data_IF_457921935789
#
_entry.id   IF_457921935789
#
_cell.length_a   1.000
_cell.length_b   1.000
_cell.length_c   1.000
_cell.angle_alpha   90.00
_cell.angle_beta   90.00
_cell.angle_gamma   90.00
#
_symmetry.space_group_name_H-M   'P 1'
#
loop_
_entity.id
_entity.type
_entity.pdbx_description
1 polymer ?
#
# COMPACT_ATOMS: atom_id res chain seq x y z
N UNK A 1 1.28 -2.63 19.51
CA UNK A 1 1.82 -3.37 19.71
C UNK A 1 0.79 -5.00 20.95
N UNK A 2 0.26 -3.79 22.05
CA UNK A 2 -0.57 -4.82 22.67
C UNK A 2 -1.66 -5.31 22.28
N UNK A 3 -2.47 -4.90 21.69
CA UNK A 3 -3.43 -5.24 20.40
C UNK A 3 -3.43 -6.37 19.35
N UNK A 4 -1.72 -6.63 19.26
CA UNK A 4 -1.40 -8.10 18.35
C UNK A 4 -1.33 -9.30 19.50
N UNK A 5 -1.77 -10.59 18.82
CA UNK A 5 -1.28 -12.14 19.86
C UNK A 5 0.44 -12.13 19.62
N UNK A 6 1.42 -11.38 19.47
CA UNK A 6 2.14 -11.32 20.11
C UNK A 6 3.02 -12.16 21.03
N UNK A 7 3.58 -13.53 20.96
CA UNK A 7 4.17 -14.39 22.22
C UNK A 7 5.43 -14.68 21.75
N UNK A 8 6.56 -15.27 22.69
CA UNK A 8 7.93 -15.63 22.73
C UNK A 8 8.47 -16.12 21.43
N UNK A 9 7.61 -16.77 20.96
CA UNK A 9 7.39 -18.25 19.34
C UNK A 9 7.26 -17.16 17.77
N UNK A 10 6.84 -15.86 18.14
CA UNK A 10 6.63 -14.73 17.04
C UNK A 10 7.44 -14.22 16.62
N UNK A 11 7.79 -14.22 15.25
CA UNK A 11 8.81 -13.24 14.27
C UNK A 11 8.09 -12.30 14.10
N UNK A 12 9.04 -11.12 14.26
CA UNK A 12 8.30 -9.45 14.37
C UNK A 12 9.21 -8.84 13.43
N UNK A 13 9.28 -7.97 12.25
CA UNK A 13 9.70 -6.92 11.84
C UNK A 13 9.16 -5.48 12.13
N UNK A 14 9.85 -4.76 12.50
CA UNK A 14 9.54 -3.71 11.76
C UNK A 14 10.94 -2.67 10.25
N UNK A 15 9.94 -2.56 9.60
CA UNK A 15 10.59 -2.52 7.71
C UNK A 15 10.97 -0.76 7.97
N UNK A 16 10.60 0.17 9.00
CA UNK A 16 10.66 1.20 9.48
C UNK A 16 11.23 2.15 10.39
N UNK A 17 12.19 0.95 11.39
CA UNK A 17 11.91 0.93 12.61
C UNK A 17 12.94 2.49 13.39
N UNK A 18 13.43 3.07 12.59
CA UNK A 18 13.44 4.37 13.41
C UNK A 18 14.84 4.15 14.64
N UNK A 19 14.34 4.84 15.85
CA UNK A 19 15.30 4.19 16.88
C UNK A 19 15.00 3.23 17.46
N UNK A 20 13.99 2.17 16.91
CA UNK A 20 14.03 0.84 17.63
C UNK A 20 12.63 0.58 18.64
N UNK A 21 11.94 1.35 18.61
CA UNK A 21 10.58 1.81 19.70
C UNK A 21 9.36 0.60 19.42
N UNK A 22 9.21 0.83 18.24
CA UNK A 22 8.08 -0.88 18.16
C UNK A 22 9.12 -2.30 18.78
N UNK A 23 10.49 -2.21 18.29
CA UNK A 23 10.92 -3.20 18.64
C UNK A 23 11.07 -3.28 20.01
N UNK A 24 11.35 -2.20 20.71
CA UNK A 24 11.43 -2.34 21.86
C UNK A 24 9.77 -3.05 23.23
N UNK A 25 9.15 -2.10 22.29
CA UNK A 25 7.31 -2.47 22.90
C UNK A 25 6.93 -3.97 22.71
N UNK A 26 7.57 -4.29 21.48
CA UNK A 26 7.33 -5.93 21.21
C UNK A 26 8.37 -7.06 22.47
N UNK A 27 9.67 -6.42 22.68
CA UNK A 27 10.48 -7.02 23.70
C UNK A 27 9.63 -6.80 25.21
N UNK A 28 9.22 -5.60 25.36
CA UNK A 28 8.44 -5.64 26.72
C UNK A 28 7.28 -6.49 26.73
N UNK A 29 6.44 -6.42 25.83
CA UNK A 29 5.30 -7.14 25.89
C UNK A 29 5.63 -8.79 25.96
N UNK A 30 6.84 -9.21 25.72
CA UNK A 30 7.14 -10.96 25.99
C UNK A 30 8.01 -10.51 27.22
N UNK A 31 8.37 -9.81 27.94
CA UNK A 31 9.11 -9.47 29.02
C UNK A 31 7.80 -9.29 30.10
N UNK A 32 6.76 -8.63 29.92
CA UNK A 32 5.74 -9.01 31.16
C UNK A 32 4.90 -10.44 30.83
N UNK A 33 4.92 -11.21 29.23
CA UNK A 33 4.39 -11.99 29.46
C UNK A 33 5.38 -13.31 30.06
N UNK A 34 5.99 -12.88 30.03
CA UNK A 34 7.49 -13.83 31.50
C UNK A 34 7.48 -13.38 32.43
N UNK A 35 7.23 -12.24 32.98
CA UNK A 35 6.77 -11.72 34.77
C UNK A 35 5.42 -13.06 35.11
N UNK A 36 4.41 -13.16 33.82
CA UNK A 36 3.24 -13.76 34.33
C UNK A 36 3.48 -15.19 34.75
N UNK A 37 4.59 -16.22 33.82
CA UNK A 37 4.91 -17.53 33.51
C UNK A 37 6.12 -18.35 34.64
N UNK A 38 6.49 -16.62 34.76
CA UNK A 38 7.65 -17.50 35.79
C UNK A 38 8.38 -16.71 36.99
N UNK A 39 9.15 -16.59 38.02
CA UNK A 39 9.16 -16.34 38.89
C UNK A 39 10.54 -15.39 38.48
N UNK A 40 10.59 -14.15 38.67
CA UNK A 40 11.00 -13.06 38.41
C UNK A 40 12.85 -13.82 38.82
N UNK A 41 14.29 -13.50 37.96
CA UNK A 41 15.25 -14.34 38.52
C UNK A 41 16.06 -15.48 38.05
N UNK A 42 14.49 -16.43 37.44
CA UNK A 42 15.06 -17.58 37.28
C UNK A 42 15.68 -17.86 36.07
N UNK A 43 16.11 -18.89 35.36
CA UNK A 43 16.75 -18.84 34.31
C UNK A 43 15.37 -18.91 33.06
N UNK A 44 15.02 -19.52 33.60
CA UNK A 44 13.25 -19.66 32.52
C UNK A 44 13.12 -18.31 32.03
N UNK A 45 12.72 -17.82 32.89
CA UNK A 45 12.14 -16.28 33.12
C UNK A 45 13.13 -15.32 32.04
N UNK A 46 14.54 -15.59 32.49
CA UNK A 46 15.32 -15.25 31.01
C UNK A 46 15.24 -15.46 29.94
N UNK A 47 15.31 -16.98 29.49
CA UNK A 47 15.73 -17.47 28.63
C UNK A 47 14.21 -17.45 27.70
N UNK A 48 13.22 -17.14 28.08
CA UNK A 48 11.58 -16.61 27.65
C UNK A 48 11.98 -15.69 26.71
N UNK A 49 12.46 -14.51 27.29
CA UNK A 49 12.22 -13.38 26.60
C UNK A 49 13.38 -13.18 25.81
N UNK A 50 14.72 -13.30 26.62
CA UNK A 50 16.23 -13.35 26.01
C UNK A 50 16.08 -14.03 24.59
N UNK A 51 15.71 -14.69 24.18
CA UNK A 51 15.33 -15.95 22.88
C UNK A 51 14.62 -15.29 22.08
N UNK A 52 13.62 -14.72 22.53
CA UNK A 52 12.77 -13.91 21.72
C UNK A 52 13.56 -12.42 20.92
N UNK A 53 14.07 -11.71 21.83
CA UNK A 53 15.23 -10.55 21.57
C UNK A 53 16.59 -10.38 20.64
N UNK A 54 16.69 -11.95 21.05
CA UNK A 54 18.12 -12.75 20.44
C UNK A 54 17.61 -12.82 18.89
N UNK A 55 16.61 -13.81 18.45
CA UNK A 55 16.48 -14.56 17.43
C UNK A 55 15.17 -13.98 16.56
N UNK A 56 13.99 -13.05 17.47
CA UNK A 56 12.45 -13.31 16.80
C UNK A 56 12.34 -11.67 16.54
N UNK A 57 13.36 -10.88 16.71
CA UNK A 57 13.00 -8.87 16.31
C UNK A 57 13.70 -8.79 15.17
N UNK A 58 13.45 -8.28 14.11
CA UNK A 58 14.11 -7.62 12.74
C UNK A 58 13.91 -6.38 12.72
N UNK A 59 14.66 -5.33 12.33
CA UNK A 59 14.55 -4.34 12.22
C UNK A 59 14.94 -3.23 10.68
N UNK A 60 14.67 -3.00 9.96
CA UNK A 60 15.87 -1.91 9.01
C UNK A 60 15.40 -0.15 9.04
N UNK A 61 15.93 -0.05 8.86
CA UNK A 61 16.31 1.54 8.71
C UNK A 61 17.15 2.05 7.57
N UNK A 62 16.48 2.81 6.84
CA UNK A 62 17.61 3.47 5.67
C UNK A 62 19.20 4.60 6.40
N UNK A 63 18.70 5.15 7.39
CA UNK A 63 19.71 5.87 7.68
C UNK A 63 20.86 5.29 8.84
N UNK A 64 22.34 5.19 8.19
CA UNK A 64 22.64 4.34 9.31
C UNK A 64 23.22 5.27 10.39
N UNK A 65 23.21 6.17 11.03
CA UNK A 65 23.35 6.73 12.48
C UNK A 65 21.97 6.36 13.10
N UNK A 66 20.97 6.59 12.75
CA UNK A 66 19.51 6.31 13.34
C UNK A 66 19.88 4.40 13.66
N UNK A 67 20.13 3.53 12.60
CA UNK A 67 19.93 2.13 12.67
C UNK A 67 20.94 2.37 13.78
N UNK A 68 22.07 2.88 13.77
CA UNK A 68 23.27 2.53 14.76
C UNK A 68 22.76 2.74 16.10
N UNK A 69 22.15 4.29 16.61
CA UNK A 69 21.22 4.74 17.96
C UNK A 69 20.14 3.22 17.85
N UNK A 70 19.22 2.91 17.06
CA UNK A 70 18.45 1.47 17.33
C UNK A 70 19.28 0.49 17.14
N UNK A 71 20.44 -0.22 17.23
CA UNK A 71 21.01 -1.25 17.59
C UNK A 71 21.23 -0.83 19.25
N UNK A 72 21.81 0.09 19.23
CA UNK A 72 22.42 0.38 21.09
C UNK A 72 21.48 0.21 21.70
N UNK A 73 20.16 0.90 21.19
CA UNK A 73 19.12 0.95 22.05
C UNK A 73 18.40 -0.57 21.90
N UNK A 74 18.30 -1.42 21.30
CA UNK A 74 18.37 -2.82 21.86
C UNK A 74 19.26 -3.33 22.21
N UNK A 75 20.56 -2.99 22.65
CA UNK A 75 21.91 -3.53 23.53
C UNK A 75 21.95 -3.50 24.80
N UNK A 76 21.13 -2.55 25.00
CA UNK A 76 21.12 -1.85 26.50
C UNK A 76 20.10 -2.53 27.22
N UNK A 77 19.00 -3.04 25.95
CA UNK A 77 17.84 -4.10 26.78
C UNK A 77 18.56 -5.44 26.29
N UNK A 78 19.45 -5.69 26.41
CA UNK A 78 19.84 -7.28 26.51
C UNK A 78 19.43 -7.97 25.45
N UNK A 79 18.72 -7.22 24.11
CA UNK A 79 18.26 -8.23 23.21
C UNK A 79 19.71 -9.65 22.64
N UNK A 80 20.65 -9.20 23.03
CA UNK A 80 21.35 -10.19 22.84
C UNK A 80 22.52 -9.98 21.42
N UNK A 81 22.01 -9.94 20.27
CA UNK A 81 22.15 -9.71 18.60
C UNK A 81 21.79 -9.09 17.62
N UNK A 82 22.32 -7.61 17.38
CA UNK A 82 20.91 -6.66 17.27
C UNK A 82 20.65 -6.80 15.56
N UNK A 83 19.63 -7.80 14.84
CA UNK A 83 18.95 -7.99 13.75
C UNK A 83 18.05 -6.98 13.28
N UNK A 84 19.13 -5.44 13.58
CA UNK A 84 19.13 -4.36 12.92
C UNK A 84 19.74 -4.13 11.98
N UNK A 85 19.15 -3.54 10.66
CA UNK A 85 20.36 -3.09 9.57
C UNK A 85 20.13 -2.16 8.52
N UNK A 86 20.87 -1.30 8.43
CA UNK A 86 21.33 -0.16 7.61
C UNK A 86 21.07 -0.56 6.12
N UNK A 87 19.85 -0.29 5.91
CA UNK A 87 19.46 -0.26 4.17
C UNK A 87 18.10 0.24 3.99
N UNK A 88 17.65 0.77 2.47
CA UNK A 88 16.60 0.91 1.98
C UNK A 88 15.98 -0.49 2.17
N UNK A 89 14.55 -0.45 3.06
CA UNK A 89 13.72 -1.03 3.49
C UNK A 89 12.77 -2.04 2.04
N UNK A 90 12.52 -0.82 1.04
CA UNK A 90 12.28 -1.44 -0.33
C UNK A 90 12.96 -2.10 -1.01
N UNK A 91 14.56 -2.77 -0.65
CA UNK A 91 15.54 -3.29 -1.37
C UNK A 91 14.67 -4.46 -1.67
N UNK A 92 15.09 -5.20 -2.88
CA UNK A 92 15.12 -6.89 -3.03
C UNK A 92 15.77 -7.64 -1.93
N UNK A 93 15.72 -8.68 -1.71
CA UNK A 93 16.32 -9.73 -0.62
C UNK A 93 17.50 -9.77 -0.94
N UNK A 94 17.59 -10.56 -2.73
CA UNK A 94 18.58 -10.99 -3.63
C UNK A 94 19.24 -9.84 -4.19
N UNK A 95 20.18 -9.96 -4.97
CA UNK A 95 20.16 -9.08 -5.97
C UNK A 95 19.74 -9.15 -7.30
N UNK A 96 19.22 -7.94 -7.80
CA UNK A 96 18.88 -7.85 -8.80
C UNK A 96 19.82 -7.79 -10.56
N UNK A 97 19.43 -8.97 -11.42
CA UNK A 97 20.58 -8.64 -12.18
C UNK A 97 20.15 -8.68 -13.90
N UNK A 98 20.49 -7.98 -14.99
CA UNK A 98 19.95 -7.82 -15.82
C UNK A 98 20.07 -9.10 -16.52
N UNK A 99 19.64 -9.01 -17.97
CA UNK A 99 19.35 -10.47 -19.00
C UNK A 99 21.24 -11.13 -19.07
N UNK A 100 22.18 -9.96 -19.33
CA UNK A 100 23.37 -10.78 -19.04
C UNK A 100 23.94 -11.42 -17.81
N UNK A 101 23.35 -11.23 -16.83
CA UNK A 101 23.52 -11.47 -15.48
C UNK A 101 24.18 -10.67 -14.47
N UNK A 102 24.73 -9.62 -15.06
CA UNK A 102 25.51 -8.22 -13.99
C UNK A 102 24.45 -7.86 -13.43
N UNK A 103 24.89 -7.89 -12.25
CA UNK A 103 23.97 -7.06 -10.89
C UNK A 103 23.97 -5.92 -10.98
N UNK A 104 22.50 -5.58 -11.60
CA UNK A 104 21.88 -3.96 -11.72
C UNK A 104 21.72 -3.38 -10.32
N UNK A 105 21.59 -4.29 -8.87
CA UNK A 105 20.97 -3.55 -7.99
C UNK A 105 21.23 -4.43 -6.65
N UNK A 106 22.02 -4.19 -5.97
CA UNK A 106 22.69 -5.20 -4.59
C UNK A 106 21.34 -5.44 -3.58
N UNK A 107 20.98 -6.28 -3.40
CA UNK A 107 19.57 -6.62 -2.44
C UNK A 107 20.31 -6.86 -1.09
N UNK A 108 19.44 -6.88 0.08
CA UNK A 108 19.47 -6.97 1.47
C UNK A 108 20.60 -7.80 2.10
N UNK A 109 20.55 -9.16 1.68
CA UNK A 109 21.44 -9.88 1.89
C UNK A 109 23.15 -9.77 1.52
N UNK A 110 23.50 -9.03 0.16
CA UNK A 110 24.95 -8.85 -0.34
C UNK A 110 25.06 -7.06 0.16
N UNK A 111 24.54 -6.84 0.96
CA UNK A 111 24.34 -5.85 1.66
C UNK A 111 25.18 -5.49 2.91
N UNK A 112 24.13 -6.37 3.57
CA UNK A 112 24.40 -6.96 5.20
C UNK A 112 24.49 -8.10 5.60
N UNK A 113 24.59 -8.81 4.30
CA UNK A 113 25.04 -10.20 4.96
C UNK A 113 24.39 -10.63 6.35
N UNK A 114 22.73 -10.24 6.35
CA UNK A 114 22.06 -10.90 7.25
C UNK A 114 21.10 -11.67 6.47
N UNK A 115 21.24 -13.19 7.00
CA UNK A 115 20.42 -14.08 6.37
C UNK A 115 18.88 -13.98 6.54
N UNK A 116 18.30 -13.39 7.67
CA UNK A 116 17.36 -13.13 8.50
C UNK A 116 16.33 -12.38 7.95
N UNK A 117 16.59 -11.50 6.78
CA UNK A 117 15.38 -10.99 6.29
C UNK A 117 15.01 -11.88 4.72
N UNK A 118 13.76 -12.53 5.05
CA UNK A 118 12.96 -13.32 3.85
C UNK A 118 12.27 -12.88 3.34
N UNK A 119 11.47 -12.75 2.76
CA UNK A 119 9.95 -12.71 2.07
C UNK A 119 9.46 -14.64 2.55
N UNK A 120 8.02 -14.19 3.40
CA UNK A 120 7.35 -15.04 3.90
C UNK A 120 7.20 -15.89 5.13
N UNK A 121 8.16 -15.09 5.96
CA UNK A 121 8.75 -15.20 7.24
C UNK A 121 8.46 -14.69 8.56
N UNK A 122 7.68 -13.69 8.22
CA UNK A 122 7.30 -12.76 9.57
C UNK A 122 6.09 -13.21 9.96
N UNK A 123 5.44 -13.31 11.34
CA UNK A 123 4.44 -13.62 11.75
C UNK A 123 3.72 -12.10 11.75
N UNK A 124 4.69 -10.70 12.39
CA UNK A 124 3.83 -9.65 12.13
C UNK A 124 4.89 -8.72 12.13
N UNK A 125 4.40 -7.80 11.44
CA UNK A 125 5.19 -6.81 10.89
C UNK A 125 4.38 -5.43 11.73
N UNK A 126 5.39 -4.63 11.91
CA UNK A 126 4.54 -3.46 13.08
C UNK A 126 5.64 -2.38 12.77
N UNK A 127 4.92 -1.35 12.12
CA UNK A 127 5.72 0.09 11.03
C UNK A 127 5.16 0.87 11.15
N UNK A 128 6.40 1.92 10.86
CA UNK A 128 5.98 3.61 10.57
C UNK A 128 6.47 3.85 9.49
N UNK A 129 6.15 3.23 7.89
CA UNK A 129 7.00 3.67 7.33
C UNK A 129 6.77 5.30 6.80
N UNK A 130 7.91 6.01 6.11
CA UNK A 130 7.99 7.58 5.77
C UNK A 130 6.99 7.97 4.71
N UNK A 131 6.31 9.33 5.68
CA UNK A 131 5.17 9.79 4.51
C UNK A 131 5.91 10.70 3.67
N UNK A 132 5.19 10.78 2.31
CA UNK A 132 4.82 12.17 1.88
C UNK A 132 6.24 12.52 0.89
N UNK A 133 6.79 11.58 0.67
CA UNK A 133 8.28 11.01 0.14
C UNK A 133 7.64 10.35 -1.48
N UNK A 134 7.90 10.35 -2.38
CA UNK A 134 7.51 9.92 -3.86
C UNK A 134 8.72 9.40 -4.31
N UNK A 135 9.43 7.86 -4.54
CA UNK A 135 10.46 7.24 -5.13
C UNK A 135 10.24 7.15 -6.68
N UNK A 136 10.96 7.57 -7.38
CA UNK A 136 10.73 8.38 -9.25
C UNK A 136 11.25 6.43 -9.60
N UNK A 137 10.82 6.26 -10.80
CA UNK A 137 11.58 4.74 -11.58
C UNK A 137 12.72 5.21 -12.21
N UNK A 138 13.22 6.59 -12.49
CA UNK A 138 14.54 6.77 -13.11
C UNK A 138 15.52 6.77 -11.84
N UNK A 139 15.40 6.83 -10.13
CA UNK A 139 16.15 7.14 -9.24
C UNK A 139 16.54 5.20 -9.11
N UNK A 140 15.05 4.42 -8.94
CA UNK A 140 15.06 3.24 -8.23
C UNK A 140 14.66 2.30 -8.68
N UNK A 141 15.66 1.28 -9.60
CA UNK A 141 15.05 0.48 -10.36
C UNK A 141 14.92 -0.90 -10.03
N UNK A 142 14.43 -1.09 -8.89
CA UNK A 142 13.91 -1.93 -8.02
C UNK A 142 12.15 -1.63 -8.28
N UNK A 143 11.82 -0.23 -8.60
CA UNK A 143 10.52 0.10 -8.57
C UNK A 143 9.60 -0.92 -9.36
N UNK A 144 10.15 -1.37 -10.41
CA UNK A 144 9.56 -2.04 -11.64
C UNK A 144 9.00 -3.46 -11.20
N UNK A 145 9.69 -3.75 -9.84
CA UNK A 145 9.36 -5.01 -9.24
C UNK A 145 7.97 -5.29 -8.52
N UNK A 146 7.97 -3.73 -8.16
CA UNK A 146 6.44 -3.79 -7.40
C UNK A 146 5.08 -4.29 -8.51
N UNK A 147 4.23 -4.37 -7.72
CA UNK A 147 2.58 -4.57 -8.62
C UNK A 147 2.13 -3.08 -8.22
N UNK A 148 2.15 -2.76 -7.41
CA UNK A 148 1.82 -1.73 -6.84
C UNK A 148 2.45 0.22 -8.35
N UNK A 149 3.85 -0.10 -8.41
CA UNK A 149 4.36 0.40 -9.23
C UNK A 149 3.79 0.08 -10.80
N UNK A 150 3.23 -0.69 -11.00
CA UNK A 150 2.56 -0.31 -12.21
C UNK A 150 1.29 -0.27 -12.29
N UNK A 151 0.84 0.53 -13.61
CA UNK A 151 -0.83 0.29 -13.90
C UNK A 151 -1.23 -0.40 -15.00
N UNK A 152 -1.97 -1.45 -13.71
CA UNK A 152 -3.08 -2.28 -14.41
C UNK A 152 -3.84 -1.93 -15.55
N UNK A 153 -4.24 -3.06 -16.32
CA UNK A 153 -5.48 -3.06 -17.68
C UNK A 153 -6.61 -2.43 -17.36
N UNK A 154 -7.31 -1.30 -17.90
CA UNK A 154 -8.22 -0.42 -17.66
C UNK A 154 -9.04 -1.67 -18.26
N UNK A 155 -10.12 -2.32 -17.52
CA UNK A 155 -11.16 -3.58 -18.07
C UNK A 155 -12.15 -2.70 -19.03
N UNK A 156 -12.55 -1.34 -18.42
CA UNK A 156 -13.40 -0.77 -19.67
C UNK A 156 -12.36 -0.17 -21.05
N UNK A 157 -11.00 -0.03 -20.92
CA UNK A 157 -10.13 0.81 -22.34
C UNK A 157 -9.24 -0.75 -22.98
N UNK A 158 -10.02 -0.83 -24.03
CA UNK A 158 -9.68 -2.13 -24.90
C UNK A 158 -8.50 -1.71 -25.79
N UNK A 159 -8.14 -0.59 -25.39
CA UNK A 159 -6.87 0.02 -25.94
C UNK A 159 -5.30 0.28 -24.69
N UNK A 160 -6.07 0.01 -23.41
CA UNK A 160 -5.79 0.12 -22.38
C UNK A 160 -4.12 -1.78 -22.44
N UNK A 161 -3.04 -0.87 -22.00
CA UNK A 161 -2.19 -1.96 -21.81
C UNK A 161 -1.34 -2.17 -20.15
N UNK A 162 -1.03 -3.03 -20.14
CA UNK A 162 0.15 -2.46 -18.92
C UNK A 162 1.15 -1.57 -19.16
N UNK A 163 1.23 -0.75 -17.97
CA UNK A 163 2.45 0.52 -18.37
C UNK A 163 3.09 0.75 -16.81
N UNK A 164 4.46 1.23 -16.77
CA UNK A 164 5.35 1.43 -15.60
C UNK A 164 4.57 2.80 -15.39
N UNK A 165 4.58 3.17 -13.88
CA UNK A 165 4.67 4.37 -13.11
C UNK A 165 5.81 5.23 -13.05
N UNK A 166 5.88 6.77 -13.45
CA UNK A 166 7.10 7.24 -13.72
C UNK A 166 7.46 7.67 -11.82
N UNK A 167 6.44 7.73 -11.19
CA UNK A 167 6.56 7.38 -9.66
C UNK A 167 5.35 6.95 -8.64
N UNK A 168 5.55 6.79 -7.89
CA UNK A 168 5.13 6.20 -6.69
C UNK A 168 4.94 6.67 -5.30
N UNK A 169 3.97 6.83 -4.45
CA UNK A 169 4.65 7.10 -3.08
C UNK A 169 5.17 6.40 -2.00
N UNK A 170 6.23 6.52 -1.54
CA UNK A 170 7.20 5.14 -0.61
C UNK A 170 6.14 4.29 0.38
N UNK A 171 4.90 5.17 0.65
CA UNK A 171 4.08 4.45 2.03
C UNK A 171 3.44 3.06 1.27
N UNK A 172 2.96 3.73 -0.32
CA UNK A 172 2.50 2.89 -1.33
C UNK A 172 3.12 0.99 -1.25
N UNK A 173 4.43 1.54 -2.01
CA UNK A 173 5.52 0.52 -2.20
C UNK A 173 5.58 -0.42 -0.48
N UNK A 174 6.00 -0.04 0.69
CA UNK A 174 5.44 -0.30 1.93
C UNK A 174 4.68 -1.59 2.63
N UNK A 175 3.58 -0.98 1.84
CA UNK A 175 2.40 -2.04 2.11
C UNK A 175 2.75 -3.14 1.36
N UNK A 176 3.35 -3.33 0.21
CA UNK A 176 3.57 -3.96 -1.14
C UNK A 176 5.04 -4.87 -0.25
N UNK A 177 5.36 -4.42 0.30
CA UNK A 177 7.05 -4.77 0.79
C UNK A 177 6.97 -5.58 2.06
N UNK A 178 6.21 -5.16 2.95
CA UNK A 178 5.44 -5.50 4.29
C UNK A 178 4.56 -7.11 3.53
N UNK A 179 3.80 -7.05 2.27
CA UNK A 179 3.45 -8.33 2.29
C UNK A 179 4.14 -9.25 1.78
N UNK A 180 5.68 -9.09 1.30
CA UNK A 180 5.96 -9.92 0.43
C UNK A 180 7.06 -10.80 1.97
N UNK A 181 7.76 -9.83 3.08
CA UNK A 181 7.86 -10.20 4.36
C UNK A 181 7.18 -11.46 5.23
N UNK A 182 5.69 -10.93 4.84
CA UNK A 182 4.54 -11.44 6.14
C UNK A 182 4.25 -13.00 5.44
N UNK A 183 4.71 -13.77 6.44
CA UNK A 183 3.86 -15.42 6.09
C UNK A 183 2.51 -15.26 6.09
N UNK A 184 2.27 -16.29 4.90
CA UNK A 184 0.48 -16.11 5.06
C UNK A 184 -0.02 -16.70 6.70
N UNK A 185 -0.90 -15.50 6.35
CA UNK A 185 -2.00 -15.02 8.01
C UNK A 185 -1.28 -14.63 8.84
N UNK A 186 -0.57 -13.90 8.91
CA UNK A 186 0.22 -13.14 9.39
C UNK A 186 -0.03 -11.77 9.54
N UNK A 187 0.09 -10.92 10.42
CA UNK A 187 -0.69 -9.86 10.55
C UNK A 187 0.23 -8.01 10.28
N UNK A 188 -0.14 -7.35 9.43
CA UNK A 188 0.91 -6.15 9.32
C UNK A 188 -0.27 -4.98 10.31
N UNK A 189 0.40 -4.68 11.41
CA UNK A 189 -0.28 -3.17 11.54
C UNK A 189 0.94 -2.23 10.90
N UNK A 190 0.77 -1.11 10.60
CA UNK A 190 0.78 0.04 9.64
C UNK A 190 0.04 0.95 9.71
N UNK A 191 1.23 2.09 10.13
CA UNK A 191 1.01 3.33 9.48
C UNK A 191 0.64 3.77 8.64
N UNK A 192 -0.61 4.42 8.05
CA UNK A 192 -0.29 4.98 6.99
C UNK A 192 -1.14 6.89 6.43
N UNK A 193 -1.00 7.67 5.81
CA UNK A 193 -1.79 8.95 5.74
C UNK A 193 -3.27 8.39 5.27
N UNK A 194 -4.40 9.28 5.62
CA UNK A 194 -5.31 8.84 5.38
C UNK A 194 -5.98 8.99 3.65
N UNK A 195 -5.00 9.99 2.97
CA UNK A 195 -5.01 10.29 1.82
C UNK A 195 -5.01 8.04 0.94
N UNK A 196 -4.54 7.77 1.48
CA UNK A 196 -4.17 5.76 0.85
C UNK A 196 -5.73 5.49 1.07
N UNK A 197 -6.67 5.67 1.91
CA UNK A 197 -7.69 5.27 2.17
C UNK A 197 -8.89 6.25 1.40
N UNK A 198 -8.24 7.04 1.22
CA UNK A 198 -9.56 8.00 0.80
C UNK A 198 -9.62 8.77 -0.04
N UNK A 199 -8.44 9.26 -1.17
CA UNK A 199 -8.28 9.66 -2.30
C UNK A 199 -8.55 8.57 -3.85
N UNK A 200 -9.52 9.13 -4.52
CA UNK A 200 -9.99 8.27 -5.90
C UNK A 200 -8.67 7.36 -6.20
N UNK A 201 -7.69 8.76 -6.75
CA UNK A 201 -6.65 8.03 -7.16
C UNK A 201 -5.57 7.02 -7.09
N UNK A 202 -6.12 6.42 -5.76
CA UNK A 202 -5.52 5.29 -4.90
C UNK A 202 -6.11 4.54 -5.18
N UNK A 203 -7.59 4.31 -5.40
CA UNK A 203 -8.81 3.10 -5.48
C UNK A 203 -7.74 1.65 -5.60
N UNK A 204 -6.96 1.87 -6.52
CA UNK A 204 -6.28 0.60 -6.90
C UNK A 204 -5.52 0.09 -5.29
N UNK A 205 -4.98 0.76 -4.88
CA UNK A 205 -4.36 0.49 -3.70
C UNK A 205 -5.06 -0.46 -2.55
N UNK A 206 -6.23 0.31 -2.55
CA UNK A 206 -7.75 -0.35 -2.02
C UNK A 206 -7.84 -2.13 -1.95
N UNK A 207 -8.23 -1.73 -3.51
CA UNK A 207 -8.35 -2.66 -4.42
C UNK A 207 -7.53 -3.89 -3.72
N UNK A 208 -6.17 -3.81 -3.42
CA UNK A 208 -5.10 -4.38 -4.20
C UNK A 208 -4.65 -4.72 -2.32
N UNK A 209 -5.19 -4.23 -1.22
CA UNK A 209 -5.24 -4.26 0.16
C UNK A 209 -6.28 -5.45 0.20
N UNK A 210 -7.71 -5.51 -0.67
CA UNK A 210 -8.56 -6.40 -0.18
C UNK A 210 -8.51 -7.49 -0.24
N UNK A 211 -8.11 -7.80 -1.83
CA UNK A 211 -7.17 -8.95 -2.49
C UNK A 211 -6.20 -9.35 -1.83
N UNK A 212 -5.17 -9.08 -1.06
CA UNK A 212 -4.09 -9.37 -0.37
C UNK A 212 -4.43 -9.60 0.68
N UNK A 213 -5.28 -8.91 1.47
CA UNK A 213 -5.54 -9.04 3.24
C UNK A 213 -6.97 -9.01 3.39
N UNK A 214 -7.11 -9.82 4.69
CA UNK A 214 -8.51 -9.13 5.50
C UNK A 214 -8.31 -8.02 6.39
N UNK A 215 -9.27 -7.40 5.91
CA UNK A 215 -8.68 -5.73 7.18
C UNK A 215 -9.11 -6.23 8.52
N UNK A 216 -8.58 -6.05 9.61
CA UNK A 216 -8.91 -6.36 10.44
C UNK A 216 -9.46 -5.25 11.31
N UNK A 217 -8.80 -4.03 11.15
CA UNK A 217 -9.00 -2.71 11.77
C UNK A 217 -8.78 -1.62 11.36
N UNK A 218 -9.55 -0.56 11.32
CA UNK A 218 -8.63 0.95 11.31
C UNK A 218 -9.34 1.53 12.34
N UNK A 219 -7.77 1.99 12.44
CA UNK A 219 -7.67 3.16 13.86
C UNK A 219 -7.53 4.84 13.45
N UNK A 220 -8.03 5.42 13.44
CA UNK A 220 -8.39 6.94 12.93
C UNK A 220 -7.42 7.93 13.74
N UNK A 221 -6.28 8.36 13.56
CA UNK A 221 -5.60 8.89 14.72
C UNK A 221 -5.67 10.72 14.56
N UNK A 222 -5.80 11.24 15.42
CA UNK A 222 -5.77 12.62 15.36
C UNK A 222 -4.80 13.48 14.55
N UNK A 223 -4.88 14.77 13.85
CA UNK A 223 -3.88 15.26 13.13
C UNK A 223 -3.04 15.91 14.00
N UNK A 224 -3.04 16.16 15.06
CA UNK A 224 -1.58 16.39 16.20
C UNK A 224 -0.65 15.23 15.92
N UNK A 225 -1.14 14.03 16.17
CA UNK A 225 -0.47 12.86 16.03
C UNK A 225 0.85 13.25 15.90
N UNK A 226 1.45 13.31 14.71
CA UNK A 226 2.76 13.75 14.15
C UNK A 226 3.16 14.88 13.39
N UNK A 227 2.67 16.21 14.28
CA UNK A 227 2.84 17.36 14.70
C UNK A 227 4.03 17.74 14.96
N UNK A 228 4.17 16.88 16.19
CA UNK A 228 5.67 17.11 16.57
C UNK A 228 6.92 16.51 15.83
N UNK A 229 6.59 15.75 15.09
CA UNK A 229 8.09 15.07 14.19
C UNK A 229 7.80 16.00 12.97
N UNK A 230 7.28 17.12 12.80
CA UNK A 230 7.45 18.08 11.83
C UNK A 230 6.15 16.89 10.26
N UNK A 231 5.13 16.34 10.67
CA UNK A 231 4.29 15.75 9.59
C UNK A 231 2.59 16.02 10.36
N UNK A 232 2.84 16.99 9.44
CA UNK A 232 0.78 17.33 9.73
C UNK A 232 -0.27 16.59 9.22
N UNK A 233 -0.07 15.14 8.35
CA UNK A 233 -0.70 14.66 7.75
C UNK A 233 -1.69 13.84 8.81
N UNK A 234 -2.96 13.98 8.63
CA UNK A 234 -4.17 12.72 8.83
C UNK A 234 -3.86 11.40 8.89
N UNK A 235 -3.46 10.73 10.04
CA UNK A 235 -2.91 9.30 9.92
C UNK A 235 -4.31 8.29 10.22
N UNK A 236 -4.19 7.16 9.79
CA UNK A 236 -4.41 6.18 10.60
C UNK A 236 -3.53 4.40 10.51
N UNK A 237 -4.20 3.92 11.60
CA UNK A 237 -3.44 2.50 12.05
C UNK A 237 -4.14 1.89 10.87
N UNK A 238 -3.86 0.39 10.30
CA UNK A 238 -3.92 -0.53 9.92
C UNK A 238 -3.45 -1.70 10.42
N UNK A 239 -5.17 -2.50 10.45
CA UNK A 239 -4.15 -3.92 10.94
C UNK A 239 -4.75 -4.98 10.20
N UNK A 240 -4.37 -5.15 9.19
CA UNK A 240 -4.61 -6.63 8.17
C UNK A 240 -3.63 -7.40 8.40
N UNK A 241 -4.72 -8.65 7.71
CA UNK A 241 -4.07 -10.59 8.28
C UNK A 241 -3.67 -10.47 6.65
N UNK A 242 -2.89 -11.24 6.28
CA UNK A 242 -2.43 -11.56 4.52
C UNK A 242 -3.63 -12.58 4.87
N UNK A 243 -3.69 -12.39 3.42
CA UNK A 243 -4.22 -13.80 2.71
C UNK A 243 -3.43 -14.81 2.14
N UNK A 244 -3.86 -16.16 2.36
CA UNK A 244 -3.24 -17.00 1.80
C UNK A 244 -2.99 -17.24 0.35
N UNK A 245 -1.66 -17.56 -0.70
CA UNK A 245 -2.09 -17.27 -1.81
C UNK A 245 -3.11 -17.83 -2.85
N UNK A 246 -3.78 -19.01 -2.42
CA UNK A 246 -5.03 -19.30 -2.81
C UNK A 246 -6.45 -18.58 -2.94
N UNK A 247 -6.76 -18.09 -1.55
CA UNK A 247 -7.49 -16.87 -1.25
C UNK A 247 -7.35 -15.58 -2.22
N UNK A 248 -5.84 -15.13 -1.90
CA UNK A 248 -5.67 -14.31 -2.93
C UNK A 248 -5.57 -14.09 -4.55
N UNK A 249 -5.59 -15.16 -5.14
CA UNK A 249 -5.88 -16.08 -6.30
C UNK A 249 -7.27 -15.93 -6.93
N UNK A 250 -7.76 -16.75 -5.75
CA UNK A 250 -9.90 -16.85 -5.63
C UNK A 250 -10.32 -15.14 -5.69
N UNK A 251 -9.81 -14.27 -4.93
CA UNK A 251 -10.70 -12.73 -5.13
C UNK A 251 -10.15 -12.44 -6.13
N UNK A 252 -9.02 -12.22 -7.14
CA UNK A 252 -8.54 -11.55 -7.86
C UNK A 252 -8.94 -12.41 -9.08
N UNK A 253 -9.06 -14.08 -9.54
CA UNK A 253 -10.05 -14.24 -10.47
C UNK A 253 -11.74 -14.06 -10.23
N UNK A 254 -12.15 -14.06 -8.85
CA UNK A 254 -13.62 -13.55 -9.02
C UNK A 254 -13.80 -11.95 -9.43
N UNK A 255 -13.07 -11.62 -8.92
CA UNK A 255 -13.12 -9.53 -9.87
C UNK A 255 -12.87 -9.84 -11.39
N UNK A 256 -11.87 -10.28 -11.44
CA UNK A 256 -11.67 -10.52 -13.36
C UNK A 256 -13.19 -11.09 -14.15
N UNK A 257 -13.79 -12.56 -13.49
CA UNK A 257 -14.66 -12.62 -13.76
C UNK A 257 -15.79 -12.13 -14.05
N UNK A 258 -16.17 -11.26 -12.74
CA UNK A 258 -17.25 -10.25 -12.30
C UNK A 258 -17.10 -8.80 -13.86
N UNK A 259 -15.80 -8.54 -13.82
CA UNK A 259 -15.58 -7.53 -14.93
C UNK A 259 -15.57 -8.00 -16.22
N UNK A 260 -15.61 -8.76 -16.75
CA UNK A 260 -15.75 -10.05 -18.08
C UNK A 260 -17.56 -9.64 -18.49
N UNK A 261 -18.52 -10.84 -16.99
CA UNK A 261 -19.79 -10.64 -16.81
C UNK A 261 -20.40 -9.62 -17.20
N UNK A 262 -20.39 -8.64 -16.64
CA UNK A 262 -20.39 -7.28 -16.95
C UNK A 262 -20.29 -6.45 -18.20
N UNK A 263 -19.37 -6.84 -18.43
CA UNK A 263 -18.76 -6.41 -20.13
C UNK A 263 -19.77 -6.81 -20.70
N UNK A 264 -20.64 -8.03 -21.20
CA UNK A 264 -20.43 -8.86 -21.96
C UNK A 264 -22.21 -8.90 -21.46
N UNK A 265 -22.72 -8.96 -20.15
CA UNK A 265 -24.37 -8.66 -19.88
C UNK A 265 -24.69 -7.09 -20.55
N UNK A 266 -23.77 -5.96 -20.64
CA UNK A 266 -24.33 -4.91 -20.77
C UNK A 266 -24.05 -4.65 -22.52
N UNK A 267 -23.56 -5.48 -23.61
CA UNK A 267 -22.82 -5.28 -24.70
C UNK A 267 -21.74 -4.43 -24.68
N UNK A 268 -20.86 -3.99 -23.96
CA UNK A 268 -19.89 -2.59 -23.71
C UNK A 268 -19.59 -2.57 -24.81
N UNK A 269 -18.60 -3.36 -25.59
CA UNK A 269 -17.69 -3.69 -27.12
C UNK A 269 -18.42 -2.83 -27.83
N UNK A 270 -20.04 -3.15 -27.51
CA UNK A 270 -20.91 -2.52 -29.34
C UNK A 270 -21.55 -1.40 -29.10
N UNK A 271 -21.67 -1.02 -27.80
CA UNK A 271 -21.72 0.22 -27.46
C UNK A 271 -20.64 1.52 -27.34
N UNK A 272 -20.08 0.58 -27.22
CA UNK A 272 -18.11 1.27 -27.79
C UNK A 272 -18.41 1.72 -28.88
N UNK A 273 -18.23 0.68 -29.82
CA UNK A 273 -18.10 0.78 -30.87
C UNK A 273 -19.12 1.90 -32.01
N UNK A 274 -20.24 1.80 -31.80
CA UNK A 274 -21.53 2.38 -31.79
C UNK A 274 -21.62 4.26 -31.42
N UNK A 275 -20.75 4.21 -30.15
CA UNK A 275 -20.80 5.85 -29.87
C UNK A 275 -19.29 6.55 -30.72
N UNK A 276 -18.37 5.43 -30.53
CA UNK A 276 -16.75 5.89 -31.57
C UNK A 276 -17.60 5.81 -33.72
N UNK A 277 -18.69 5.03 -34.19
CA UNK A 277 -19.02 4.96 -35.13
C UNK A 277 -19.19 6.44 -35.38
N UNK A 278 -20.40 6.34 -34.23
CA UNK A 278 -21.37 8.36 -34.52
C UNK A 278 -20.51 8.97 -34.56
N UNK A 279 -19.58 8.91 -33.80
CA UNK A 279 -18.72 10.31 -33.59
C UNK A 279 -18.01 10.26 -35.11
N UNK A 280 -16.95 9.63 -35.75
CA UNK A 280 -16.52 9.53 -36.58
C UNK A 280 -17.41 9.93 -37.80
N UNK A 281 -18.64 9.55 -38.26
CA UNK A 281 -19.70 9.95 -39.14
C UNK A 281 -20.63 11.50 -38.90
N UNK A 282 -20.32 12.03 -37.69
CA UNK A 282 -20.70 13.30 -37.26
C UNK A 282 -19.29 14.15 -37.59
N UNK A 283 -18.23 13.77 -37.74
CA UNK A 283 -17.01 14.41 -38.17
C UNK A 283 -16.78 14.28 -39.49
N UNK A 284 -17.69 13.52 -39.92
CA UNK A 284 -17.00 12.97 -41.70
C UNK A 284 -17.82 14.15 -42.28
N UNK A 285 -19.58 14.13 -41.70
CA UNK A 285 -20.64 15.06 -42.34
C UNK A 285 -20.69 16.33 -41.76
N UNK A 286 -19.76 17.01 -41.30
CA UNK A 286 -19.75 17.99 -40.58
C UNK A 286 -20.95 18.72 -39.99
N UNK A 287 -21.82 17.29 -39.16
CA UNK A 287 -22.96 17.59 -38.95
C UNK A 287 -22.86 18.54 -37.75
N UNK A 288 -23.68 19.56 -37.87
CA UNK A 288 -23.84 20.63 -36.96
C UNK A 288 -22.49 21.46 -36.94
N UNK A 289 -21.98 21.82 -37.72
CA UNK A 289 -20.61 22.76 -37.90
C UNK A 289 -21.49 24.05 -38.81
N UNK A 290 -21.19 25.09 -38.65
CA UNK A 290 -21.80 26.17 -39.13
C UNK A 290 -20.53 26.84 -40.27
N UNK A 291 -20.69 26.98 -41.44
CA UNK A 291 -19.15 27.25 -42.07
C UNK A 291 -19.76 28.65 -43.27
N UNK A 292 -19.67 29.41 -42.39
CA UNK A 292 -20.04 31.20 -42.49
C UNK A 292 -18.92 31.42 -43.58
N UNK A 293 -17.84 31.07 -43.59
CA UNK A 293 -17.04 31.43 -44.36
C UNK A 293 -16.81 30.59 -45.44
N UNK A 294 -17.46 29.42 -45.85
CA UNK A 294 -17.46 28.76 -47.26
C UNK A 294 -16.27 28.49 -47.44
N UNK A 295 -15.58 27.59 -46.45
CA UNK A 295 -13.79 27.19 -46.51
C UNK A 295 -14.04 25.74 -46.64
N UNK A 296 -13.26 25.07 -47.70
CA UNK A 296 -13.29 23.58 -47.72
C UNK A 296 -11.77 23.19 -47.47
N UNK A 297 -11.65 21.85 -47.43
CA UNK A 297 -10.67 21.05 -47.23
C UNK A 297 -9.14 21.41 -46.34
N UNK A 298 -8.52 22.01 -46.73
CA UNK A 298 -7.10 21.89 -45.57
C UNK A 298 -7.39 23.36 -45.14
N UNK A 299 -8.20 24.72 -45.89
CA UNK A 299 -8.38 25.75 -45.30
C UNK A 299 -9.45 25.59 -43.92
N UNK A 300 -10.36 24.82 -44.74
CA UNK A 300 -11.56 24.56 -43.49
C UNK A 300 -10.88 24.06 -42.21
N UNK A 301 -10.07 22.91 -42.38
CA UNK A 301 -9.21 21.86 -41.18
C UNK A 301 -8.83 22.79 -40.35
N UNK A 302 -8.25 23.99 -40.70
CA UNK A 302 -7.05 25.03 -40.68
C UNK A 302 -8.07 26.30 -39.52
N UNK A 303 -9.18 26.72 -39.65
CA UNK A 303 -10.02 27.34 -39.45
C UNK A 303 -9.70 27.42 -38.25
N UNK A 304 -10.27 28.56 -37.17
CA UNK A 304 -10.49 28.60 -35.55
C UNK A 304 -11.93 27.87 -35.27
N UNK A 305 -12.90 28.05 -36.27
CA UNK A 305 -14.12 27.53 -35.98
C UNK A 305 -13.96 26.22 -35.97
N UNK A 306 -13.29 25.61 -37.69
CA UNK A 306 -13.66 23.70 -37.02
C UNK A 306 -12.75 23.55 -36.13
N UNK A 307 -11.79 23.75 -35.50
CA UNK A 307 -10.78 23.27 -34.46
C UNK A 307 -11.71 23.31 -32.86
N UNK A 308 -12.52 24.57 -32.66
CA UNK A 308 -13.43 24.99 -32.01
C UNK A 308 -14.42 24.16 -31.36
N UNK A 309 -15.04 23.44 -33.12
CA UNK A 309 -16.53 22.67 -32.87
C UNK A 309 -15.53 21.15 -32.99
N UNK A 310 -14.79 20.96 -33.40
CA UNK A 310 -14.20 19.17 -33.58
C UNK A 310 -13.73 19.25 -32.02
N UNK A 311 -13.33 20.17 -31.27
CA UNK A 311 -13.05 20.17 -29.81
C UNK A 311 -14.32 19.52 -28.99
N UNK A 312 -15.18 20.38 -29.39
CA UNK A 312 -16.76 20.84 -28.95
C UNK A 312 -17.02 18.99 -29.24
N UNK A 313 -17.53 18.56 -30.37
CA UNK A 313 -17.49 16.76 -30.45
C UNK A 313 -16.61 15.98 -29.99
N UNK A 314 -15.49 16.23 -29.84
CA UNK A 314 -14.74 15.31 -28.97
C UNK A 314 -15.08 15.17 -27.79
N UNK A 315 -15.41 16.43 -27.07
CA UNK A 315 -15.76 16.20 -25.48
C UNK A 315 -16.98 15.45 -25.56
N UNK A 316 -17.68 15.97 -26.18
CA UNK A 316 -19.04 15.35 -25.94
C UNK A 316 -19.09 13.99 -26.00
N UNK A 317 -18.74 13.32 -26.91
CA UNK A 317 -18.44 11.51 -27.09
C UNK A 317 -17.35 11.34 -26.31
N UNK A 318 -16.61 12.01 -26.07
CA UNK A 318 -15.94 11.78 -24.34
C UNK A 318 -16.97 11.57 -23.37
N UNK A 319 -17.70 12.70 -23.36
CA UNK A 319 -18.44 12.48 -21.89
C UNK A 319 -20.00 11.80 -22.10
N UNK A 320 -20.09 11.10 -22.99
CA UNK A 320 -20.71 9.50 -23.48
C UNK A 320 -20.16 7.73 -23.16
N UNK A 321 -18.51 8.57 -23.47
CA UNK A 321 -17.66 7.24 -22.81
C UNK A 321 -17.82 6.98 -21.80
N UNK A 322 -17.12 8.53 -21.17
CA UNK A 322 -17.18 8.40 -19.80
C UNK A 322 -18.10 7.91 -18.79
N UNK A 323 -18.76 8.41 -19.20
CA UNK A 323 -20.71 8.18 -18.44
C UNK A 323 -21.26 6.62 -18.81
N UNK A 324 -20.54 6.05 -19.98
CA UNK A 324 -20.88 4.51 -20.05
C UNK A 324 -20.10 3.83 -18.86
N UNK A 325 -18.42 4.22 -19.15
CA UNK A 325 -17.87 3.86 -18.12
C UNK A 325 -18.51 3.48 -16.42
N UNK A 326 -18.74 5.14 -16.23
CA UNK A 326 -18.90 5.13 -14.79
C UNK A 326 -20.42 4.03 -14.07
N UNK A 327 -21.15 3.84 -15.24
CA UNK A 327 -22.03 3.25 -15.36
C UNK A 327 -21.79 1.95 -14.53
N UNK A 328 -20.73 1.26 -15.46
CA UNK A 328 -20.50 0.04 -15.25
C UNK A 328 -19.20 -0.18 -14.39
N UNK A 329 -18.80 0.72 -13.53
CA UNK A 329 -17.83 0.64 -12.58
C UNK A 329 -18.89 0.46 -11.26
N UNK A 330 -20.00 1.35 -11.45
CA UNK A 330 -20.94 1.46 -10.41
C UNK A 330 -21.41 0.23 -10.14
N UNK A 331 -21.91 -0.30 -11.20
CA UNK A 331 -22.65 -1.97 -11.49
C UNK A 331 -21.21 -2.94 -10.64
N UNK A 332 -19.84 -2.85 -11.02
CA UNK A 332 -19.26 -3.26 -10.43
C UNK A 332 -18.62 -3.47 -9.30
N UNK A 333 -18.94 -2.40 -8.65
CA UNK A 333 -18.63 -2.19 -6.99
C UNK A 333 -19.92 -2.90 -6.41
N UNK A 334 -21.16 -2.63 -6.85
CA UNK A 334 -22.33 -3.19 -6.31
C UNK A 334 -22.16 -4.67 -6.78
N UNK A 335 -21.92 -5.24 -7.52
CA UNK A 335 -22.08 -6.43 -7.62
C UNK A 335 -20.55 -7.45 -6.83
N UNK A 336 -19.79 -6.84 -6.90
CA UNK A 336 -18.77 -7.11 -5.84
C UNK A 336 -18.83 -7.14 -4.67
N UNK A 337 -19.59 -6.21 -4.07
CA UNK A 337 -20.02 -5.96 -2.93
C UNK A 337 -20.92 -7.01 -2.49
N UNK A 338 -21.73 -7.68 -3.25
CA UNK A 338 -22.39 -9.02 -3.04
C UNK A 338 -21.72 -9.84 -3.10
N UNK A 339 -20.88 -10.25 -3.97
CA UNK A 339 -20.19 -11.46 -4.21
C UNK A 339 -18.98 -11.67 -2.81
N UNK A 340 -18.24 -10.71 -2.93
CA UNK A 340 -17.49 -10.76 -1.61
C UNK A 340 -17.82 -11.30 -0.56
N UNK A 341 -16.84 -12.11 0.32
CA UNK A 341 -17.29 -12.25 2.03
C UNK A 341 -17.73 -11.12 2.57
N UNK A 342 -18.81 -10.81 3.33
CA UNK A 342 -18.78 -9.63 3.95
C UNK A 342 -18.32 -10.27 5.70
N UNK A 343 -17.38 -9.22 6.30
CA UNK A 343 -17.19 -9.31 7.20
C UNK A 343 -16.72 -7.99 8.17
N UNK A 344 -17.02 -8.41 9.38
CA UNK A 344 -16.64 -6.96 10.20
C UNK A 344 -15.45 -6.41 10.24
N UNK A 345 -15.06 -5.04 10.23
CA UNK A 345 -14.21 -4.38 10.50
C UNK A 345 -14.65 -3.66 11.76
N UNK A 346 -13.46 -3.61 12.68
CA UNK A 346 -13.80 -2.71 13.65
C UNK A 346 -12.90 -1.31 13.49
N UNK A 347 -13.99 -0.30 13.29
CA UNK A 347 -13.40 1.05 13.08
C UNK A 347 -13.43 1.64 14.45
N UNK A 348 -12.37 2.66 14.46
CA UNK A 348 -12.19 3.45 15.77
C UNK A 348 -11.55 4.93 15.53
N UNK A 349 -12.15 6.11 16.16
CA UNK A 349 -11.41 7.36 16.17
C UNK A 349 -11.13 7.75 17.46
N UNK A 350 -9.75 7.54 17.57
CA UNK A 350 -8.52 8.09 18.30
C UNK A 350 -9.14 10.08 18.52
N UNK A 351 -9.14 10.80 19.39
CA UNK A 351 -9.32 12.23 19.32
C UNK A 351 -8.21 12.16 20.82
N UNK A 352 -7.79 11.40 21.60
CA UNK A 352 -6.64 11.70 22.19
C UNK A 352 -6.01 10.95 22.64
N UNK A 353 -4.74 11.01 22.02
CA UNK A 353 -3.60 9.46 22.44
C UNK A 353 -2.23 9.67 22.51
N UNK A 354 -2.71 10.36 24.52
CA UNK A 354 -2.00 10.23 25.12
C UNK A 354 -1.07 11.32 25.39
N UNK A 355 -1.01 12.29 23.93
CA UNK A 355 0.00 13.35 23.62
C UNK A 355 -0.76 14.65 22.94
N UNK A 356 -0.36 15.55 23.35
CA UNK A 356 -0.68 16.79 22.42
C UNK A 356 0.10 17.63 21.12
N UNK A 357 -0.38 18.15 20.44
CA UNK A 357 0.61 18.80 19.66
C UNK A 357 2.25 18.91 19.83
N UNK A 358 2.21 19.47 20.72
CA UNK A 358 3.21 19.30 20.82
C UNK A 358 4.56 18.10 21.60
N UNK A 359 4.26 17.31 21.33
CA UNK A 359 4.46 16.03 21.79
C UNK A 359 4.50 16.20 23.85
N UNK A 360 3.69 16.65 24.31
CA UNK A 360 3.36 16.91 25.89
C UNK A 360 2.50 15.62 26.18
N UNK A 361 2.93 14.57 26.93
CA UNK A 361 1.49 14.00 28.21
C UNK A 361 0.78 14.38 28.24
N UNK A 362 -0.67 14.26 27.69
CA UNK A 362 -1.95 14.29 28.33
C UNK A 362 -2.33 13.10 29.21
N UNK A 363 -3.60 13.74 30.17
CA UNK A 363 -3.73 12.91 30.85
C UNK A 363 -4.75 11.39 30.33
N UNK A 364 -5.66 11.80 29.12
CA UNK A 364 -6.21 10.67 28.60
C UNK A 364 -5.49 9.81 27.28
N UNK A 365 -5.70 8.66 27.12
CA UNK A 365 -5.66 7.85 26.46
C UNK A 365 -6.29 7.18 25.86
N UNK A 366 -7.06 7.44 24.86
CA UNK A 366 -7.99 6.81 24.25
C UNK A 366 -7.39 4.97 23.72
N UNK A 367 -6.17 5.19 23.30
CA UNK A 367 -5.42 3.93 22.34
C UNK A 367 -5.43 2.20 23.12
N UNK A 368 -5.47 2.87 24.54
CA UNK A 368 -5.62 1.96 26.08
C UNK A 368 -6.52 1.26 25.66
N UNK A 369 -8.48 2.19 25.49
CA UNK A 369 -9.07 1.10 25.68
C UNK A 369 -9.76 0.58 24.70
N UNK A 370 -8.70 1.14 23.29
CA UNK A 370 -9.13 0.52 22.13
C UNK A 370 -8.51 -0.77 22.44
N UNK A 371 -7.93 -1.67 22.54
CA UNK A 371 -6.81 -2.10 22.91
C UNK A 371 -6.84 -3.96 23.43
#
# INVERSE_FOLDING_TARGET
VDTLPIDNDSLVLDSSCGSGGFLLHALDKVRKQADDYYDAGTIAHYTHWHNFAQHNLFGIEINEQIARTAKMNMIIHDDGHTNVIAADGLLPIKDSVDAEGNVTQRGIFSRTHNRGFQFGRFDFIITNPPFGSSIKQTEQAYMRHYGYALKGVDWLNPKSKETQRANQSTEVLFIEQCHNYLREGGYLAIVLPDGVLTNSSLQYVRDGIEEKYRIVAVVSLPQTAFQATGAGVKSSILFLKKHTAAQTAAIRNQGVALQDGIKEENDYLAQLHQIEAAKKEQLKALAGFENEAGLSGAALKQSAAYKGWRSGVNAAYKEKVDALKERLRERYAEQKQATLDDYPIFMAIAAEIGYDATGKVTATNELDFIG
#
